data_IF_916746688223
#
_entry.id   IF_916746688223
#
_cell.length_a   1.000
_cell.length_b   1.000
_cell.length_c   1.000
_cell.angle_alpha   90.00
_cell.angle_beta   90.00
_cell.angle_gamma   90.00
#
_symmetry.space_group_name_H-M   'P 1'
#
loop_
_entity.id
_entity.type
_entity.pdbx_description
1 polymer ?
#
# COMPACT_ATOMS: atom_id res chain seq x y z
N UNK A 1 10.06 8.56 -5.96
CA UNK A 1 9.89 8.60 -4.43
C UNK A 1 10.53 7.04 -3.85
N UNK A 2 11.75 7.52 -3.42
CA UNK A 2 12.55 6.60 -2.85
C UNK A 2 11.87 6.41 -1.41
N UNK A 3 11.77 4.63 -1.71
CA UNK A 3 10.20 3.99 -0.31
C UNK A 3 9.21 4.31 0.01
N UNK A 4 8.51 4.87 -1.45
CA UNK A 4 6.88 4.71 -1.62
C UNK A 4 6.21 3.64 -1.32
N UNK A 5 5.27 3.85 -0.13
CA UNK A 5 4.65 2.53 0.54
C UNK A 5 2.86 2.95 0.21
N UNK A 6 2.20 1.49 -0.10
CA UNK A 6 1.09 1.55 -0.72
C UNK A 6 0.16 0.83 -0.83
N UNK A 7 -0.99 0.73 -0.97
CA UNK A 7 -2.28 -0.08 -1.86
C UNK A 7 -2.18 0.23 -3.28
N UNK A 8 -2.22 -0.53 -4.30
CA UNK A 8 -2.85 -0.91 -5.53
C UNK A 8 -4.30 -0.63 -5.02
N UNK A 9 -4.93 -0.56 -5.71
CA UNK A 9 -6.55 -0.59 -5.56
C UNK A 9 -6.95 -1.04 -6.82
N UNK A 10 -7.75 -2.17 -7.27
CA UNK A 10 -8.66 -2.39 -7.81
C UNK A 10 -10.03 -1.23 -8.38
N UNK A 11 -10.60 -0.77 -9.57
CA UNK A 11 -11.43 -0.05 -9.77
C UNK A 11 -12.68 -0.88 -9.49
N UNK A 12 -13.39 -1.00 -8.82
CA UNK A 12 -14.16 -1.91 -8.68
C UNK A 12 -15.71 -1.06 -7.98
N UNK A 13 -16.60 -1.00 -9.11
CA UNK A 13 -17.83 -0.53 -8.95
C UNK A 13 -18.20 1.40 -8.38
N UNK A 14 -16.92 1.47 -8.83
CA UNK A 14 -16.39 2.94 -8.68
C UNK A 14 -16.42 3.98 -7.39
N UNK A 15 -15.72 2.86 -6.44
CA UNK A 15 -15.72 3.76 -5.06
C UNK A 15 -14.52 4.13 -4.58
N UNK A 16 -13.34 3.96 -5.54
CA UNK A 16 -12.07 3.99 -5.09
C UNK A 16 -11.67 5.58 -5.48
N UNK A 17 -12.12 6.46 -5.50
CA UNK A 17 -12.36 7.91 -5.44
C UNK A 17 -12.56 8.12 -3.90
N UNK A 18 -13.72 7.74 -3.27
CA UNK A 18 -13.90 7.83 -1.91
C UNK A 18 -12.69 7.59 -1.08
N UNK A 19 -12.37 5.95 -1.42
CA UNK A 19 -11.23 5.50 0.00
C UNK A 19 -10.14 6.05 -1.02
N UNK A 20 -9.54 7.03 -2.24
CA UNK A 20 -8.71 7.76 -1.82
C UNK A 20 -8.97 9.21 -0.83
N UNK A 21 -10.41 9.41 -1.39
CA UNK A 21 -10.06 10.76 -0.32
C UNK A 21 -10.47 10.15 1.27
N UNK A 22 -10.73 9.21 1.26
CA UNK A 22 -10.61 8.82 2.97
C UNK A 22 -8.88 8.52 3.65
N UNK A 23 -7.89 7.99 2.78
CA UNK A 23 -7.19 7.88 2.82
C UNK A 23 -6.24 9.46 3.06
N UNK A 24 -6.59 10.33 2.31
CA UNK A 24 -6.16 11.59 2.27
C UNK A 24 -6.72 12.34 3.55
N UNK A 25 -7.82 12.29 4.13
CA UNK A 25 -8.57 12.54 5.41
C UNK A 25 -7.83 12.18 6.51
N UNK A 26 -7.46 11.04 6.49
CA UNK A 26 -6.57 10.15 7.83
C UNK A 26 -4.88 10.21 7.82
N UNK A 27 -4.81 11.13 6.66
CA UNK A 27 -2.92 11.55 6.09
C UNK A 27 -3.23 13.21 5.81
N UNK A 28 -3.13 14.14 6.63
CA UNK A 28 -3.56 15.64 5.70
C UNK A 28 -2.09 16.01 5.79
N UNK A 29 -1.10 15.66 6.66
CA UNK A 29 0.02 16.03 6.84
C UNK A 29 1.29 15.39 5.57
N UNK A 30 0.44 14.48 4.88
CA UNK A 30 1.32 13.58 4.00
C UNK A 30 1.08 13.72 2.63
N UNK A 31 2.24 14.11 1.90
CA UNK A 31 2.27 14.16 0.09
C UNK A 31 1.80 12.51 -0.41
N UNK A 32 0.58 12.75 -0.74
CA UNK A 32 -0.13 11.53 -0.94
C UNK A 32 0.06 11.55 -2.89
N UNK A 33 0.73 10.83 -3.43
CA UNK A 33 0.82 10.45 -4.73
C UNK A 33 -0.14 9.90 -5.03
N UNK A 34 -1.20 9.83 -5.71
CA UNK A 34 -2.24 8.50 -6.50
C UNK A 34 -2.04 8.69 -8.19
N UNK A 35 -1.67 7.83 -8.85
CA UNK A 35 -1.42 7.10 -9.68
C UNK A 35 -3.23 6.87 -10.33
N UNK A 36 -3.90 7.09 -11.25
CA UNK A 36 -4.56 6.53 -11.66
C UNK A 36 -4.19 5.61 -12.85
N UNK A 37 -4.90 4.46 -12.98
CA UNK A 37 -4.37 3.71 -14.52
C UNK A 37 -6.25 3.00 -14.60
N UNK A 38 -6.18 2.68 -16.15
CA UNK A 38 -7.67 2.22 -16.52
C UNK A 38 -8.06 1.11 -15.84
N UNK A 39 -7.54 0.06 -15.13
CA UNK A 39 -8.20 -0.74 -13.97
C UNK A 39 -7.76 -0.48 -12.25
N UNK A 40 -7.01 0.04 -12.57
CA UNK A 40 -6.25 -0.35 -11.00
C UNK A 40 -5.92 1.50 -10.48
N UNK A 41 -5.58 1.66 -9.19
CA UNK A 41 -5.22 2.66 -9.08
C UNK A 41 -4.24 2.80 -7.83
N UNK A 42 -3.37 3.40 -8.10
CA UNK A 42 -1.60 3.34 -7.02
C UNK A 42 -1.77 4.33 -6.00
N UNK A 43 -2.10 4.25 -4.85
CA UNK A 43 -1.65 5.08 -3.77
C UNK A 43 -0.38 5.06 -3.26
N UNK A 44 0.28 6.43 -3.15
CA UNK A 44 1.42 5.99 -3.27
C UNK A 44 2.22 7.26 -1.81
N UNK A 45 2.29 6.92 -0.95
CA UNK A 45 3.04 7.82 0.24
C UNK A 45 4.48 6.86 0.56
N UNK A 46 5.15 8.58 1.34
CA UNK A 46 6.44 8.18 1.83
C UNK A 46 6.55 7.72 3.45
N UNK A 47 7.45 6.74 3.00
CA UNK A 47 7.60 5.66 4.63
C UNK A 47 6.46 5.19 5.18
N UNK A 48 4.90 5.95 5.35
CA UNK A 48 3.70 5.79 6.07
C UNK A 48 2.67 6.06 5.52
N UNK A 49 1.34 5.22 5.66
CA UNK A 49 0.31 5.46 5.26
C UNK A 49 -0.66 4.74 5.79
N UNK A 50 -1.58 5.22 6.46
CA UNK A 50 -2.45 5.09 6.97
C UNK A 50 -3.97 5.01 6.47
N UNK A 51 -5.00 4.05 7.01
CA UNK A 51 -6.77 4.40 6.91
C UNK A 51 -7.03 3.66 7.94
N UNK A 52 -7.95 4.61 8.44
CA UNK A 52 -9.14 3.99 9.63
C UNK A 52 -10.51 3.69 8.98
N UNK A 53 -10.97 2.43 9.67
CA UNK A 53 -12.62 2.52 9.66
C UNK A 53 -13.63 3.32 9.72
N UNK A 54 -13.07 4.28 10.37
CA UNK A 54 -13.82 5.68 10.33
C UNK A 54 -13.81 6.30 9.58
N UNK A 55 -12.97 6.63 8.95
CA UNK A 55 -12.97 7.69 7.48
C UNK A 55 -13.51 7.04 6.74
N UNK A 56 -12.97 5.17 6.26
CA UNK A 56 -13.59 4.69 5.11
C UNK A 56 -15.30 4.73 5.18
N UNK A 57 -15.73 4.39 6.66
CA UNK A 57 -17.60 4.96 6.72
C UNK A 57 -17.93 6.24 6.58
N UNK A 58 -16.96 6.90 6.90
CA UNK A 58 -17.32 7.97 6.76
C UNK A 58 -18.10 8.61 5.24
N UNK A 59 -16.84 8.04 4.53
CA UNK A 59 -17.13 8.49 2.69
C UNK A 59 -17.54 7.69 1.93
N UNK A 60 -17.70 6.23 2.57
CA UNK A 60 -18.23 5.13 1.40
C UNK A 60 -19.58 4.66 2.15
N UNK A 61 -19.92 4.86 3.47
CA UNK A 61 -20.95 4.74 4.23
C UNK A 61 -21.12 3.45 5.27
N UNK A 62 -21.83 3.54 6.42
CA UNK A 62 -21.70 2.37 7.70
C UNK A 62 -21.13 1.05 7.56
N UNK A 63 -21.42 0.86 6.05
CA UNK A 63 -21.46 -1.03 5.85
C UNK A 63 -20.27 -1.16 5.46
N UNK A 64 -19.24 0.30 4.99
CA UNK A 64 -18.21 -0.17 4.77
C UNK A 64 -16.88 -1.09 5.92
N UNK A 65 -16.52 -2.38 5.17
CA UNK A 65 -15.35 -2.81 6.29
C UNK A 65 -13.90 -2.82 5.68
N UNK A 66 -13.20 -3.05 6.72
CA UNK A 66 -11.74 -2.86 6.27
C UNK A 66 -11.47 -4.48 4.95
N UNK A 67 -12.48 -5.74 5.13
CA UNK A 67 -12.31 -6.11 4.60
C UNK A 67 -12.73 -6.00 3.35
N UNK A 68 -14.04 -5.62 3.01
CA UNK A 68 -13.74 -4.90 1.51
C UNK A 68 -12.93 -3.96 1.27
N UNK A 69 -12.63 -3.32 1.65
CA UNK A 69 -11.04 -2.61 1.26
C UNK A 69 -9.75 -3.64 0.93
N UNK A 70 -9.59 -5.13 1.97
CA UNK A 70 -8.86 -5.43 1.31
C UNK A 70 -9.16 -5.97 0.19
N UNK A 71 -10.36 -6.63 -0.15
CA UNK A 71 -10.70 -7.46 -1.26
C UNK A 71 -10.22 -6.45 -2.30
N UNK A 72 -10.28 -5.96 -1.90
CA UNK A 72 -9.98 -4.17 -3.64
C UNK A 72 -8.50 -4.25 -3.49
N UNK A 73 -7.61 -4.47 -2.85
CA UNK A 73 -6.29 -4.60 -2.48
C UNK A 73 -5.39 -5.70 -4.05
N UNK A 74 -5.24 -5.05 -4.89
CA UNK A 74 -4.24 -6.23 -5.80
C UNK A 74 -3.08 -6.23 -5.11
N UNK A 75 -2.32 -5.62 -5.13
CA UNK A 75 -0.97 -5.36 -4.04
C UNK A 75 -0.51 -4.57 -3.57
N UNK A 76 0.78 -4.31 -2.46
CA UNK A 76 1.06 -3.50 -1.93
C UNK A 76 2.55 -2.74 -1.78
N UNK A 77 3.21 -1.97 -1.81
CA UNK A 77 4.51 -1.82 -1.76
C UNK A 77 4.65 -0.97 -0.24
N UNK A 78 5.95 -1.74 0.50
CA UNK A 78 6.27 -1.68 1.60
C UNK A 78 5.11 -3.09 2.52
N UNK A 79 5.59 -2.87 4.28
CA UNK A 79 4.61 -3.84 5.04
C UNK A 79 3.55 -3.48 5.56
N UNK A 80 2.35 -3.98 4.93
CA UNK A 80 1.50 -3.83 5.39
C UNK A 80 0.76 -4.21 6.48
N UNK A 81 -0.05 -3.87 7.55
CA UNK A 81 -0.34 -4.16 9.04
C UNK A 81 -1.66 -3.99 9.10
N UNK A 82 -2.54 -4.81 9.11
CA UNK A 82 -3.86 -4.73 9.43
C UNK A 82 -4.41 -4.95 10.95
N UNK A 83 -5.16 -3.72 11.67
CA UNK A 83 -5.92 -4.00 12.85
C UNK A 83 -7.65 -4.35 12.52
N UNK A 84 -8.44 -4.59 13.63
CA UNK A 84 -9.79 -4.53 13.47
C UNK A 84 -10.00 -2.81 13.40
N UNK A 85 -9.58 -1.84 13.16
CA UNK A 85 -10.00 -0.52 13.36
C UNK A 85 -9.33 0.36 11.89
N UNK A 86 -8.19 -0.05 11.62
CA UNK A 86 -6.83 0.16 10.84
C UNK A 86 -5.85 -0.33 9.88
N UNK A 87 -5.64 0.25 8.78
CA UNK A 87 -4.48 -0.60 7.89
C UNK A 87 -3.65 0.50 7.41
N UNK A 88 -2.17 0.06 7.82
CA UNK A 88 -1.17 0.61 8.27
C UNK A 88 0.05 0.35 7.12
N UNK A 89 0.48 1.10 5.81
CA UNK A 89 1.68 0.55 5.37
C UNK A 89 3.12 1.08 5.75
N UNK A 90 3.50 0.59 5.92
CA UNK A 90 5.03 1.15 6.84
C UNK A 90 6.39 0.41 5.56
N UNK A 91 7.05 1.56 5.33
CA UNK A 91 8.37 1.24 4.37
C UNK A 91 9.46 -0.01 4.90
N UNK A 92 8.70 -0.98 5.02
CA UNK A 92 10.42 -1.90 5.93
C UNK A 92 11.36 -1.45 5.88
N UNK A 93 11.66 -1.51 7.10
CA UNK A 93 13.53 -1.91 7.21
C UNK A 93 13.76 -2.78 6.33
N UNK A 94 13.36 -3.50 4.93
CA UNK A 94 14.28 -4.07 4.42
C UNK A 94 15.98 -3.85 4.69
N UNK A 95 16.40 -4.32 5.58
CA UNK A 95 17.66 -4.47 5.87
C UNK A 95 18.29 -4.67 4.81
N UNK A 96 19.34 -3.95 4.57
CA UNK A 96 20.26 -3.95 3.36
C UNK A 96 21.15 -5.44 3.60
N UNK A 97 20.66 -6.81 2.70
CA UNK A 97 20.63 -8.17 3.32
C UNK A 97 20.84 -9.03 2.14
N UNK A 98 21.12 -8.16 1.06
CA UNK A 98 21.86 -9.23 -0.18
C UNK A 98 23.08 -8.25 -0.79
N UNK A 99 24.47 -8.56 -0.26
CA UNK A 99 25.34 -8.22 -1.42
C UNK A 99 26.56 -9.07 -0.59
N UNK A 100 26.54 -10.71 -0.34
CA UNK A 100 27.09 -11.43 0.00
C UNK A 100 27.08 -12.78 -0.85
N UNK A 101 26.84 -12.87 -1.61
CA UNK A 101 26.76 -14.28 -2.30
C UNK A 101 27.70 -14.12 -3.35
N UNK A 102 28.73 -15.24 -3.85
CA UNK A 102 29.29 -15.72 -5.25
C UNK A 102 28.93 -17.08 -5.19
N UNK A 103 28.21 -17.68 -5.93
CA UNK A 103 27.89 -19.04 -6.23
C UNK A 103 28.41 -19.01 -7.42
N UNK A 104 29.30 -20.07 -6.74
CA UNK A 104 30.60 -21.02 -7.75
C UNK A 104 30.97 -20.62 -8.69
N UNK A 105 32.79 -20.96 -9.26
CA UNK A 105 33.35 -21.13 -10.14
C UNK A 105 34.19 -22.93 -9.92
N UNK A 106 33.24 -23.31 -10.43
CA UNK A 106 33.86 -25.18 -11.21
C UNK A 106 34.77 -24.34 -12.06
N UNK A 107 36.35 -24.86 -12.14
CA UNK A 107 36.98 -24.28 -13.68
C UNK A 107 38.24 -25.12 -13.43
N UNK A 108 38.56 -26.28 -14.06
CA UNK A 108 39.60 -27.24 -14.60
C UNK A 108 41.14 -26.93 -14.57
N UNK A 109 41.99 -27.89 -14.33
CA UNK A 109 43.24 -28.07 -14.62
C UNK A 109 43.89 -27.60 -15.56
N UNK A 110 44.87 -27.16 -15.88
CA UNK A 110 46.50 -28.47 -16.32
C UNK A 110 46.48 -29.16 -15.24
#
# INVERSE_FOLDING_TARGET
>A
MENAVGPVLMICGGRVDLVVSAIRDDNPEIALQVVEGDRQVRVLAPYFLRVTRMSLQWHLGPRFELDSLESMIVTSAGCMRRTSEEITWEAGSSSRAELTAPTSGNGLAP
#
